data_IF_424148626692
#
_entry.id   IF_424148626692
#
_cell.length_a   1.000
_cell.length_b   1.000
_cell.length_c   1.000
_cell.angle_alpha   90.00
_cell.angle_beta   90.00
_cell.angle_gamma   90.00
#
_symmetry.space_group_name_H-M   'P 1'
#
loop_
_entity.id
_entity.type
_entity.pdbx_description
1 polymer ?
#
# COMPACT_ATOMS: atom_id res chain seq x y z
N UNK A 1 -11.67 -7.22 19.22
CA UNK A 1 -10.65 -7.23 17.84
C UNK A 1 -10.08 -5.72 17.93
N UNK A 2 -8.29 -6.20 17.83
CA UNK A 2 -7.30 -5.31 17.91
C UNK A 2 -7.93 -3.64 16.70
N UNK A 3 -8.12 -2.59 17.30
CA UNK A 3 -8.16 -1.78 16.71
C UNK A 3 -6.94 -0.90 16.92
N UNK A 4 -6.16 -0.15 15.48
CA UNK A 4 -5.16 0.45 15.56
C UNK A 4 -5.62 1.41 14.47
N UNK A 5 -4.77 3.03 15.29
CA UNK A 5 -4.92 4.07 14.21
C UNK A 5 -3.49 4.23 13.72
N UNK A 6 -3.43 3.63 12.31
CA UNK A 6 -2.45 4.00 11.77
C UNK A 6 -2.20 5.26 11.20
N UNK A 7 -0.58 5.50 11.10
CA UNK A 7 0.07 7.30 10.91
C UNK A 7 -0.52 7.59 8.93
N UNK A 8 -0.74 6.46 8.12
CA UNK A 8 -0.55 6.43 6.47
C UNK A 8 -1.89 5.78 6.18
N UNK A 9 -2.48 5.65 5.00
CA UNK A 9 -3.02 4.63 4.33
C UNK A 9 -1.88 3.60 3.87
N UNK A 10 -2.02 2.61 2.83
CA UNK A 10 -0.97 2.36 1.87
C UNK A 10 -1.64 2.05 0.91
N UNK A 11 -1.21 2.16 -0.39
CA UNK A 11 -1.54 2.00 -1.69
C UNK A 11 0.03 1.29 -2.20
N UNK A 12 -0.48 -0.02 -2.61
CA UNK A 12 0.42 -0.18 -3.65
C UNK A 12 0.50 -0.32 -5.10
N UNK A 13 1.86 -0.37 -5.78
CA UNK A 13 1.76 -0.77 -7.48
C UNK A 13 2.04 -2.37 -7.68
N UNK A 14 2.24 -2.86 -8.85
CA UNK A 14 2.78 -4.20 -9.30
C UNK A 14 3.71 -4.60 -9.02
N UNK A 15 4.70 -2.99 -9.31
CA UNK A 15 5.92 -3.98 -9.18
C UNK A 15 6.77 -3.68 -8.26
N UNK A 16 5.98 -3.16 -6.67
CA UNK A 16 6.59 -3.49 -5.30
C UNK A 16 6.16 -4.92 -5.10
N UNK A 17 5.06 -5.29 -5.50
CA UNK A 17 4.55 -6.35 -5.54
C UNK A 17 5.32 -8.00 -5.87
N UNK A 18 5.63 -7.41 -7.01
CA UNK A 18 6.98 -8.33 -8.26
C UNK A 18 7.69 -7.92 -7.53
N UNK A 19 8.45 -6.94 -6.80
CA UNK A 19 9.47 -7.11 -6.62
C UNK A 19 10.29 -7.72 -4.86
N UNK A 20 8.84 -7.54 -4.32
CA UNK A 20 8.56 -8.78 -2.81
C UNK A 20 8.63 -10.20 -3.47
N UNK A 21 7.66 -10.45 -4.29
CA UNK A 21 7.97 -11.70 -4.86
C UNK A 21 8.85 -12.40 -4.67
N UNK A 22 9.93 -11.68 -4.94
CA UNK A 22 11.88 -12.05 -4.84
C UNK A 22 12.50 -11.89 -3.56
N UNK A 23 12.28 -11.29 -2.33
CA UNK A 23 12.69 -11.07 -1.36
C UNK A 23 12.64 -12.69 -0.46
N UNK A 24 13.73 -12.59 0.48
CA UNK A 24 13.72 -13.85 1.61
C UNK A 24 12.70 -13.62 2.91
N UNK A 25 11.40 -14.30 2.99
CA UNK A 25 10.44 -13.98 4.13
C UNK A 25 9.33 -12.78 3.61
N UNK A 26 9.18 -12.60 2.14
CA UNK A 26 7.84 -12.76 1.71
C UNK A 26 6.16 -12.77 2.41
N UNK A 27 6.83 -13.87 2.90
CA UNK A 27 5.72 -14.46 3.57
C UNK A 27 5.02 -13.84 4.58
N UNK A 28 6.04 -13.55 5.17
CA UNK A 28 6.21 -13.03 6.87
C UNK A 28 5.19 -11.55 6.30
N UNK A 29 6.01 -10.46 5.70
CA UNK A 29 5.77 -9.16 5.31
C UNK A 29 4.56 -9.11 4.79
N UNK A 30 3.53 -10.33 4.15
CA UNK A 30 2.29 -10.37 3.43
C UNK A 30 1.68 -10.60 4.65
N UNK A 31 1.87 -11.54 5.63
CA UNK A 31 1.18 -11.63 7.06
C UNK A 31 0.87 -10.70 7.73
N UNK A 32 2.14 -9.75 7.67
CA UNK A 32 2.13 -8.17 8.70
C UNK A 32 1.36 -7.54 8.14
N UNK A 33 0.97 -7.61 6.67
CA UNK A 33 -0.29 -6.75 5.57
C UNK A 33 -1.41 -6.93 5.91
N UNK A 34 -1.45 -8.72 6.34
CA UNK A 34 -2.62 -8.88 6.51
C UNK A 34 -3.17 -8.43 8.03
N UNK A 35 -2.46 -8.49 8.93
CA UNK A 35 -3.36 -8.17 10.53
C UNK A 35 -3.19 -6.44 10.05
N UNK A 36 -2.37 -5.63 9.55
CA UNK A 36 -2.43 -4.29 9.11
C UNK A 36 -3.52 -3.74 8.75
N UNK A 37 -4.01 -4.41 7.60
CA UNK A 37 -5.45 -4.54 6.89
C UNK A 37 -6.64 -4.70 7.82
N UNK A 38 -6.82 -5.88 8.56
CA UNK A 38 -7.75 -5.74 9.41
C UNK A 38 -7.95 -5.31 10.74
N UNK A 39 -6.76 -4.73 11.53
CA UNK A 39 -6.85 -3.67 12.73
C UNK A 39 -6.64 -2.48 12.15
N UNK A 40 -6.89 -1.98 10.95
CA UNK A 40 -6.99 -0.49 11.33
C UNK A 40 -8.32 0.18 11.60
N UNK A 41 -8.67 1.36 12.44
CA UNK A 41 -9.29 1.88 12.85
C UNK A 41 -10.12 2.68 12.05
N UNK A 42 -9.61 3.49 11.50
CA UNK A 42 -10.25 4.43 10.10
C UNK A 42 -10.67 3.66 8.97
N UNK A 43 -9.67 2.98 8.51
CA UNK A 43 -10.07 2.29 6.94
C UNK A 43 -10.09 0.31 7.35
N UNK A 44 -10.89 -0.05 8.55
CA UNK A 44 -11.15 -1.67 8.40
C UNK A 44 -11.48 -2.35 6.73
N UNK A 45 -10.11 -3.01 6.56
CA UNK A 45 -10.35 -3.94 6.08
C UNK A 45 -9.68 -3.34 4.38
N UNK A 46 -9.73 -1.79 4.45
CA UNK A 46 -9.21 -1.31 3.10
C UNK A 46 -8.09 -0.08 3.18
N UNK A 47 -7.13 -0.67 4.60
CA UNK A 47 -5.91 -0.06 4.49
C UNK A 47 -5.10 -0.01 3.53
N UNK A 48 -5.19 -1.18 2.99
CA UNK A 48 -3.75 -1.64 2.22
C UNK A 48 -4.58 -1.95 0.47
N UNK A 49 -4.54 -1.02 -0.13
CA UNK A 49 -5.31 -0.62 -1.68
C UNK A 49 -4.22 -1.22 -2.41
N UNK A 50 -5.04 -1.82 -3.51
CA UNK A 50 -3.91 -2.08 -4.80
C UNK A 50 -5.56 -1.98 -6.09
N UNK A 51 -4.57 -0.84 -6.96
CA UNK A 51 -5.58 -0.98 -8.40
C UNK A 51 -5.72 -2.74 -8.69
N UNK A 52 -7.13 -2.68 -9.41
CA UNK A 52 -7.30 -3.91 -10.43
C UNK A 52 -6.13 -4.08 -11.19
N UNK A 53 -6.05 -2.92 -12.17
CA UNK A 53 -5.43 -3.56 -13.28
C UNK A 53 -3.57 -3.78 -12.49
N UNK A 54 -3.24 -3.25 -11.57
CA UNK A 54 -1.93 -3.50 -10.80
C UNK A 54 -2.12 -5.00 -9.75
N UNK A 55 -3.14 -5.03 -9.52
CA UNK A 55 -3.44 -6.52 -9.25
C UNK A 55 -3.31 -7.89 -10.40
N UNK A 56 -3.44 -7.36 -11.60
CA UNK A 56 -3.81 -8.34 -12.72
C UNK A 56 -2.45 -8.62 -13.20
N UNK A 57 -1.66 -7.68 -12.89
CA UNK A 57 0.01 -7.60 -13.58
C UNK A 57 0.54 -8.52 -12.49
N UNK A 58 0.38 -8.69 -11.35
CA UNK A 58 0.94 -9.59 -10.37
C UNK A 58 0.10 -10.70 -9.93
N UNK A 59 -1.03 -11.32 -11.22
CA UNK A 59 -1.74 -12.08 -10.26
C UNK A 59 -1.03 -13.92 -10.17
N UNK A 60 0.42 -13.63 -11.11
CA UNK A 60 0.48 -15.09 -11.66
C UNK A 60 1.94 -15.11 -10.68
N UNK A 61 2.07 -14.29 -9.66
CA UNK A 61 3.39 -14.46 -9.01
C UNK A 61 3.23 -14.39 -7.64
N UNK A 62 2.00 -14.28 -7.08
CA UNK A 62 1.97 -14.44 -5.59
C UNK A 62 0.33 -15.15 -5.61
N UNK A 63 0.33 -16.24 -4.75
CA UNK A 63 -1.28 -16.89 -4.60
C UNK A 63 -2.31 -16.13 -4.39
N UNK A 64 -3.24 -15.85 -5.28
CA UNK A 64 -4.46 -14.84 -5.09
C UNK A 64 -5.20 -14.96 -3.60
N UNK A 65 -4.97 -15.84 -2.76
CA UNK A 65 -5.16 -16.00 -1.94
C UNK A 65 -4.31 -15.26 -0.53
N UNK A 66 -2.83 -14.93 -0.72
CA UNK A 66 -2.13 -14.15 -0.24
C UNK A 66 -2.00 -12.05 -0.48
N UNK A 67 -2.44 -12.27 -1.75
CA UNK A 67 -2.99 -11.04 -2.85
C UNK A 67 -4.22 -10.09 -2.14
N UNK A 68 -4.92 -11.15 -2.13
CA UNK A 68 -6.78 -10.42 -1.35
C UNK A 68 -6.53 -10.38 0.25
N UNK A 69 -5.90 -11.36 0.71
CA UNK A 69 -5.31 -11.38 2.23
C UNK A 69 -5.25 -9.88 2.41
N UNK A 70 -3.84 -9.70 1.60
CA UNK A 70 -2.65 -8.48 2.16
C UNK A 70 -3.41 -7.12 1.67
N UNK A 71 -4.06 -7.32 0.53
CA UNK A 71 -4.68 -5.74 0.12
C UNK A 71 -5.84 -6.15 0.07
N UNK A 72 -6.76 -4.81 -0.24
CA UNK A 72 -8.08 -4.87 -1.26
C UNK A 72 -8.14 -4.52 -2.51
N UNK A 73 -8.24 -4.70 -3.46
CA UNK A 73 -8.27 -5.02 -4.83
C UNK A 73 -9.53 -4.19 -4.93
N UNK A 74 -9.23 -2.47 -5.67
CA UNK A 74 -10.27 -1.77 -5.79
C UNK A 74 -10.60 -1.32 -7.81
N UNK A 75 -11.53 -1.52 -8.00
CA UNK A 75 -11.55 -1.11 -9.09
C UNK A 75 -10.81 0.40 -9.72
N UNK A 76 -10.73 0.54 -10.56
CA UNK A 76 -10.27 2.66 -11.02
C UNK A 76 -11.68 3.37 -11.04
N UNK A 77 -11.07 4.48 -10.25
CA UNK A 77 -12.49 5.07 -10.08
C UNK A 77 -12.30 6.43 -11.49
N UNK A 78 -13.43 6.41 -12.07
CA UNK A 78 -13.34 7.53 -12.87
C UNK A 78 -12.92 9.01 -13.05
N UNK A 79 -12.59 8.87 -12.36
CA UNK A 79 -11.59 9.76 -11.96
C UNK A 79 -9.91 10.14 -12.57
N UNK A 80 -9.46 8.38 -12.63
CA UNK A 80 -8.55 8.13 -13.05
C UNK A 80 -8.47 7.85 -14.71
N UNK A 81 -9.21 7.93 -15.25
CA UNK A 81 -9.97 7.69 -16.59
C UNK A 81 -9.51 9.09 -17.69
N UNK A 82 -8.83 9.97 -16.74
CA UNK A 82 -8.63 11.40 -17.23
C UNK A 82 -6.75 11.12 -17.70
N UNK A 83 -6.52 10.20 -17.28
CA UNK A 83 -4.35 9.84 -17.25
C UNK A 83 -4.47 8.73 -18.33
N UNK A 84 -3.68 8.38 -19.14
CA UNK A 84 -3.06 7.34 -19.37
C UNK A 84 -2.24 6.63 -19.05
N UNK A 85 -1.44 7.33 -18.06
CA UNK A 85 0.18 6.42 -17.85
C UNK A 85 -0.06 5.83 -16.13
N UNK A 86 0.17 4.55 -16.36
CA UNK A 86 0.12 3.77 -14.93
C UNK A 86 0.42 4.66 -13.42
N UNK A 87 2.06 5.14 -13.69
CA UNK A 87 2.08 6.38 -12.66
C UNK A 87 1.93 7.23 -12.20
N UNK A 88 1.03 8.09 -13.17
CA UNK A 88 0.42 9.33 -12.79
C UNK A 88 -1.35 8.69 -12.35
N UNK A 89 -1.61 7.60 -12.47
CA UNK A 89 -2.62 7.34 -11.89
C UNK A 89 -3.28 6.64 -10.79
N UNK A 90 -1.61 6.24 -9.99
CA UNK A 90 -1.12 5.63 -8.93
C UNK A 90 -0.95 7.01 -7.99
N UNK A 91 -0.44 7.83 -8.55
CA UNK A 91 0.12 8.88 -7.40
C UNK A 91 -1.14 9.64 -7.46
N UNK A 92 -2.04 10.40 -8.12
CA UNK A 92 -3.60 11.11 -8.47
C UNK A 92 -4.34 9.76 -7.18
N UNK A 93 -4.75 8.55 -7.73
CA UNK A 93 -5.24 7.93 -6.59
C UNK A 93 -5.14 7.72 -5.14
N UNK A 94 -3.49 7.92 -5.28
CA UNK A 94 -2.87 8.01 -3.83
C UNK A 94 -3.34 9.20 -2.73
N UNK A 95 -3.16 10.44 -4.08
CA UNK A 95 -3.87 11.53 -3.37
C UNK A 95 -5.14 11.84 -2.86
N UNK A 96 -5.65 11.28 -3.73
CA UNK A 96 -7.46 11.10 -3.07
C UNK A 96 -7.23 10.39 -2.13
N UNK A 97 -6.99 8.97 -1.84
CA UNK A 97 -6.73 9.03 -0.34
C UNK A 97 -6.44 9.71 0.77
N UNK A 98 -5.68 10.58 0.36
CA UNK A 98 -5.37 11.49 1.57
C UNK A 98 -6.77 12.66 1.91
N UNK A 99 -7.54 12.29 0.98
CA UNK A 99 -8.63 13.33 1.43
C UNK A 99 -9.91 12.55 2.81
N UNK A 100 -9.12 11.23 2.98
CA UNK A 100 -9.70 10.86 4.11
C UNK A 100 -9.12 10.40 5.39
N UNK A 101 -9.17 10.34 6.83
CA UNK A 101 -8.63 9.29 7.39
C UNK A 101 -7.55 8.34 7.39
N UNK A 102 -6.49 8.57 6.86
CA UNK A 102 -5.30 8.91 7.93
C UNK A 102 -5.03 10.63 7.08
N UNK A 103 -5.31 10.88 6.35
CA UNK A 103 -4.65 11.95 5.40
C UNK A 103 -3.76 11.63 5.12
N UNK A 104 -2.75 10.85 5.21
CA UNK A 104 -1.47 10.25 4.87
C UNK A 104 -1.84 9.21 4.02
N UNK A 105 -0.54 8.95 2.74
CA UNK A 105 -0.86 7.95 1.92
C UNK A 105 0.41 7.47 2.16
N UNK A 106 1.12 6.30 2.25
CA UNK A 106 2.36 5.33 1.49
C UNK A 106 1.96 4.55 0.10
N UNK A 107 2.61 5.39 -1.00
CA UNK A 107 2.78 4.25 -2.66
C UNK A 107 4.27 3.72 -2.12
N UNK A 108 3.83 2.52 -2.26
CA UNK A 108 4.74 1.40 -2.22
C UNK A 108 4.86 1.06 -3.89
N UNK A 109 6.02 1.42 -4.20
CA UNK A 109 6.91 0.97 -5.32
C UNK A 109 8.03 -0.31 -5.38
N UNK A 110 8.82 -0.74 -6.27
CA UNK A 110 9.90 -1.17 -6.42
C UNK A 110 10.71 -0.20 -6.41
N UNK A 111 12.34 -0.63 -6.00
CA UNK A 111 13.54 -0.12 -5.83
C UNK A 111 13.54 1.56 -7.21
N UNK A 112 13.78 0.45 -8.46
CA UNK A 112 13.49 0.63 -10.18
C UNK A 112 13.07 2.02 -10.25
N UNK A 113 11.60 1.73 -9.98
CA UNK A 113 10.26 2.49 -10.11
C UNK A 113 10.43 4.34 -9.49
N UNK A 114 10.90 3.86 -8.61
CA UNK A 114 10.99 5.01 -7.24
C UNK A 114 11.02 6.30 -7.95
N UNK A 115 12.42 6.26 -8.82
CA UNK A 115 12.37 7.67 -9.61
C UNK A 115 11.68 8.41 -10.25
N UNK A 116 10.86 7.45 -10.76
CA UNK A 116 10.03 7.44 -12.14
C UNK A 116 8.49 8.66 -11.53
N UNK A 117 8.40 8.11 -10.15
CA UNK A 117 7.11 8.59 -9.60
C UNK A 117 7.96 9.98 -8.81
N UNK A 118 8.91 9.99 -8.18
CA UNK A 118 9.08 11.14 -7.80
C UNK A 118 9.71 12.00 -8.82
N UNK A 119 9.89 11.66 -9.95
CA UNK A 119 9.72 12.83 -11.19
C UNK A 119 8.78 13.44 -11.68
N UNK A 120 7.74 12.75 -11.29
CA UNK A 120 5.95 12.65 -11.92
C UNK A 120 5.58 14.09 -11.41
N UNK A 121 5.29 15.23 -12.78
CA UNK A 121 4.91 16.22 -12.49
C UNK A 121 3.31 16.52 -11.34
N UNK A 122 3.33 15.34 -11.21
CA UNK A 122 1.79 15.54 -10.41
C UNK A 122 2.14 15.34 -8.92
N UNK A 123 3.16 14.59 -8.90
CA UNK A 123 3.85 14.62 -7.20
C UNK A 123 4.57 15.84 -6.85
N UNK A 124 4.81 16.86 -7.71
CA UNK A 124 5.57 17.89 -7.22
C UNK A 124 5.13 18.94 -6.20
N UNK A 125 5.66 18.92 -4.54
CA UNK A 125 4.79 19.53 -3.90
C UNK A 125 3.86 18.93 -3.16
N UNK A 126 3.58 17.89 -3.55
CA UNK A 126 2.70 16.97 -2.79
C UNK A 126 3.34 16.39 -0.98
N UNK A 127 2.93 16.69 -0.51
CA UNK A 127 3.33 16.16 1.18
C UNK A 127 2.63 15.28 1.40
N UNK A 128 1.51 14.85 1.68
CA UNK A 128 0.82 14.13 1.95
C UNK A 128 0.82 12.55 1.36
N UNK A 129 1.47 12.69 0.35
CA UNK A 129 1.75 11.26 -0.26
C UNK A 129 3.03 11.07 -0.01
N UNK A 130 3.74 9.70 0.34
CA UNK A 130 5.52 9.85 0.31
C UNK A 130 5.59 8.37 -0.57
N UNK A 131 6.05 8.42 -1.11
CA UNK A 131 6.77 7.13 -2.18
C UNK A 131 7.77 6.40 -1.54
N UNK A 132 7.44 5.13 -1.40
CA UNK A 132 8.31 4.15 -0.24
C UNK A 132 8.67 3.50 -1.14
N UNK A 133 9.90 2.74 -1.65
CA UNK A 133 10.43 1.60 -2.33
C UNK A 133 11.13 0.79 -1.23
N UNK A 134 11.01 -0.76 -1.63
CA UNK A 134 12.30 -1.51 -1.61
C UNK A 134 12.58 -1.89 0.25
N UNK A 135 13.53 -1.85 0.55
CA UNK A 135 13.29 -1.78 2.03
C UNK A 135 12.99 -1.19 3.12
N UNK A 136 12.76 0.17 3.14
CA UNK A 136 12.19 1.06 3.56
C UNK A 136 10.85 1.25 3.42
N UNK A 137 9.85 0.50 2.16
CA UNK A 137 8.64 -0.12 2.15
C UNK A 137 8.81 -1.03 3.37
N UNK A 138 9.18 -2.16 3.40
CA UNK A 138 9.45 -3.41 4.46
C UNK A 138 9.31 -2.62 5.70
N UNK A 139 10.81 -1.81 6.20
CA UNK A 139 10.43 -1.24 7.64
C UNK A 139 9.12 -0.44 7.99
N UNK A 140 8.55 0.28 6.97
CA UNK A 140 7.32 0.61 7.61
C UNK A 140 6.08 -0.23 7.84
N UNK A 141 6.19 -1.33 6.92
CA UNK A 141 5.32 -2.34 7.15
C UNK A 141 5.55 -3.24 8.74
N UNK A 142 6.97 -3.21 9.05
CA UNK A 142 7.38 -3.81 10.21
C UNK A 142 6.94 -3.12 11.15
N UNK A 143 6.83 -1.49 11.06
CA UNK A 143 6.79 -0.80 12.04
C UNK A 143 4.80 -0.52 12.05
N UNK A 144 4.11 -0.76 11.26
CA UNK A 144 2.70 -0.52 11.39
C UNK A 144 2.52 -2.01 12.38
N UNK A 145 3.04 -3.28 12.10
CA UNK A 145 2.76 -4.56 12.73
C UNK A 145 3.54 -4.52 13.84
N UNK A 146 4.57 -3.48 14.48
CA UNK A 146 4.70 -3.61 15.87
C UNK A 146 3.60 -2.91 16.50
N UNK A 147 3.48 -1.87 16.13
CA UNK A 147 1.82 -1.04 16.77
C UNK A 147 0.73 -2.06 16.77
N UNK A 148 0.88 -2.63 16.15
CA UNK A 148 -0.69 -4.00 16.28
C UNK A 148 -0.53 -4.50 17.56
N UNK A 149 1.03 -5.04 17.40
CA UNK A 149 1.44 -6.29 18.53
C UNK A 149 1.58 -5.35 19.53
N UNK A 150 1.85 -4.23 19.89
CA UNK A 150 1.42 -3.36 21.33
C UNK A 150 0.23 -3.34 21.94
N UNK A 151 -0.70 -2.93 20.83
CA UNK A 151 -1.94 -2.56 21.25
C UNK A 151 -2.58 -4.21 20.93
N UNK A 152 -2.32 -5.19 20.72
CA UNK A 152 -3.18 -6.50 21.14
C UNK A 152 -2.37 -7.19 22.21
N UNK A 153 -1.16 -6.54 22.36
CA UNK A 153 -0.81 -6.82 24.29
C UNK A 153 -1.38 -6.50 25.51
N UNK A 154 -1.56 -5.20 24.68
CA UNK A 154 -2.10 -4.03 26.20
C UNK A 154 -4.32 -4.50 25.94
N UNK A 155 -4.52 -5.06 25.12
CA UNK A 155 -6.07 -5.44 25.47
C UNK A 155 -6.09 -6.84 25.56
N UNK A 156 -5.09 -7.22 26.33
CA UNK A 156 -4.51 -8.76 26.92
C UNK A 156 -5.03 -8.81 28.40
#
# INVERSE_FOLDING_TARGET
MVSVSYSHRLLCDADFILWLSTQQGKETILSYLMHIKSSSEYCKREHNLILKKEAELCKDKLDSKYLGGAFKVIEEPELLDKYEEKITKNIIFGINLTDDPPFKCYLFTSPEKQREYESNKHYQGITNLQIVSGEKAINVIKGFFSAFNSARETER
#
